data_IF_891869122009
#
_entry.id   IF_891869122009
#
_cell.length_a   1.000
_cell.length_b   1.000
_cell.length_c   1.000
_cell.angle_alpha   90.00
_cell.angle_beta   90.00
_cell.angle_gamma   90.00
#
_symmetry.space_group_name_H-M   'P 1'
#
loop_
_entity.id
_entity.type
_entity.pdbx_description
1 polymer ?
#
# COMPACT_ATOMS: atom_id res chain seq x y z
N UNK A 1 2.10 1.74 -12.76
CA UNK A 1 2.27 2.63 -11.79
C UNK A 1 2.17 2.66 -10.21
N UNK A 2 3.22 1.76 -9.77
CA UNK A 2 3.03 2.22 -8.34
C UNK A 2 3.16 3.18 -8.02
N UNK A 3 2.41 3.61 -6.98
CA UNK A 3 2.36 4.79 -6.00
C UNK A 3 2.72 4.53 -5.07
N UNK A 4 4.05 4.78 -4.63
CA UNK A 4 4.78 4.21 -3.55
C UNK A 4 4.82 5.49 -3.02
N UNK A 5 3.71 5.41 -1.47
CA UNK A 5 3.75 6.70 -0.96
C UNK A 5 4.50 6.36 0.58
N UNK A 6 5.57 7.61 0.56
CA UNK A 6 6.66 7.36 1.76
C UNK A 6 5.55 8.14 3.17
N UNK A 7 5.46 7.34 3.59
CA UNK A 7 4.73 7.51 4.88
C UNK A 7 5.89 8.06 6.13
N UNK A 8 5.83 9.17 6.18
CA UNK A 8 7.15 9.80 7.26
C UNK A 8 6.98 9.28 8.78
N UNK A 9 7.93 8.62 9.09
CA UNK A 9 7.38 7.86 10.66
C UNK A 9 8.23 8.85 11.10
N UNK A 10 7.42 10.13 12.47
CA UNK A 10 8.05 10.50 13.22
C UNK A 10 8.07 9.78 14.25
N UNK A 11 9.22 9.21 14.55
CA UNK A 11 9.86 8.99 16.01
C UNK A 11 10.02 9.38 16.80
N UNK A 12 9.63 9.22 17.67
CA UNK A 12 9.69 9.94 19.27
C UNK A 12 11.10 9.57 20.20
N UNK A 13 12.04 10.77 19.78
CA UNK A 13 13.10 11.07 20.70
C UNK A 13 13.30 11.67 22.04
N UNK A 14 13.60 10.42 22.73
CA UNK A 14 14.31 10.77 23.43
C UNK A 14 13.98 10.96 25.41
N UNK A 15 14.16 9.93 26.10
CA UNK A 15 13.83 10.10 27.30
C UNK A 15 15.10 10.68 27.66
N UNK A 16 15.57 11.64 28.04
CA UNK A 16 16.16 12.06 28.63
C UNK A 16 15.89 12.58 30.02
N UNK A 17 16.16 11.97 30.98
CA UNK A 17 15.77 12.07 32.19
C UNK A 17 16.75 13.69 32.81
N UNK A 18 16.25 14.37 33.42
CA UNK A 18 16.79 15.99 34.47
C UNK A 18 17.10 15.31 35.63
N UNK A 19 17.90 15.71 35.67
CA UNK A 19 18.67 15.66 37.50
C UNK A 19 17.77 16.69 38.06
N UNK A 20 16.99 16.53 39.10
CA UNK A 20 16.59 17.22 39.92
C UNK A 20 17.52 18.52 40.65
N UNK A 21 17.38 19.71 40.36
CA UNK A 21 18.30 20.29 41.11
C UNK A 21 16.95 20.90 42.29
N UNK A 22 17.04 20.65 43.24
CA UNK A 22 16.43 21.28 43.91
C UNK A 22 16.40 22.63 43.84
N UNK A 23 15.71 23.87 43.80
CA UNK A 23 15.69 25.23 43.79
C UNK A 23 14.49 25.31 44.33
N UNK A 24 14.00 26.14 45.31
CA UNK A 24 12.84 26.92 46.23
C UNK A 24 12.14 27.61 45.17
N UNK A 25 10.70 26.96 45.37
CA UNK A 25 9.52 27.20 44.79
C UNK A 25 9.19 28.56 45.59
N UNK A 26 8.71 29.57 44.46
CA UNK A 26 7.81 30.45 45.13
C UNK A 26 6.33 30.64 45.19
N UNK A 27 5.43 31.18 45.60
CA UNK A 27 4.01 31.00 44.81
C UNK A 27 3.59 31.77 43.66
N UNK A 28 3.85 31.31 42.69
CA UNK A 28 3.51 31.17 41.28
C UNK A 28 2.50 30.33 41.24
N UNK A 29 1.21 30.16 41.58
CA UNK A 29 0.19 29.05 40.80
C UNK A 29 -0.16 30.02 39.40
N UNK A 30 0.96 29.21 39.02
CA UNK A 30 0.42 28.96 37.03
C UNK A 30 -1.48 29.01 36.89
N UNK A 31 -1.95 29.52 36.24
CA UNK A 31 -4.00 28.96 35.98
C UNK A 31 -2.98 27.62 35.08
N UNK A 32 -3.97 26.73 35.40
CA UNK A 32 -4.02 25.59 35.14
C UNK A 32 -5.04 25.86 33.74
N UNK A 33 -4.03 25.89 32.77
CA UNK A 33 -4.65 25.68 31.25
C UNK A 33 -5.78 24.77 31.51
N UNK A 34 -6.61 23.95 31.79
CA UNK A 34 -7.66 23.19 31.55
C UNK A 34 -7.17 22.78 30.30
N UNK A 35 -6.12 21.45 29.77
CA UNK A 35 -6.35 20.74 28.25
C UNK A 35 -7.50 20.62 28.14
N UNK A 36 -8.49 21.25 26.66
CA UNK A 36 -9.24 20.23 26.21
C UNK A 36 -9.40 18.71 26.26
N UNK A 37 -9.88 18.64 27.08
CA UNK A 37 -10.46 16.91 26.96
C UNK A 37 -10.71 16.57 25.67
N UNK A 38 -9.72 16.02 24.97
CA UNK A 38 -8.89 15.51 24.22
C UNK A 38 -9.70 13.89 24.16
N UNK A 39 -11.43 13.68 23.63
CA UNK A 39 -12.01 12.50 23.54
C UNK A 39 -11.11 11.56 23.42
N UNK A 40 -10.27 11.41 22.06
CA UNK A 40 -9.09 10.17 22.20
C UNK A 40 -7.68 10.91 21.93
N UNK A 41 -7.04 9.95 22.29
CA UNK A 41 -5.55 10.33 22.05
C UNK A 41 -5.16 10.71 20.81
N UNK A 42 -4.34 11.31 20.35
CA UNK A 42 -3.76 11.51 18.70
C UNK A 42 -3.89 10.34 17.66
N UNK A 43 -2.62 9.70 18.49
CA UNK A 43 -2.81 7.95 18.09
C UNK A 43 -3.90 7.36 17.72
N UNK A 44 -4.57 7.21 18.48
CA UNK A 44 -5.96 6.49 17.70
C UNK A 44 -6.58 7.10 16.90
N UNK A 45 -6.57 8.64 17.11
CA UNK A 45 -7.06 9.75 15.89
C UNK A 45 -6.77 9.66 14.79
N UNK A 46 -5.17 9.39 14.25
CA UNK A 46 -4.68 9.25 13.22
C UNK A 46 -4.81 7.59 13.00
N UNK A 47 -4.77 6.69 13.33
CA UNK A 47 -4.84 5.45 13.15
C UNK A 47 -6.34 5.29 12.82
N UNK A 48 -7.20 5.66 13.28
CA UNK A 48 -8.31 5.39 12.36
C UNK A 48 -9.38 6.23 11.49
N UNK A 49 -8.71 7.78 11.30
CA UNK A 49 -8.41 8.14 9.85
C UNK A 49 -7.65 7.57 8.80
N UNK A 50 -6.91 7.03 8.81
CA UNK A 50 -5.66 6.30 7.90
C UNK A 50 -7.08 4.62 7.65
N UNK A 51 -7.07 4.24 8.88
CA UNK A 51 -8.10 3.05 8.51
C UNK A 51 -9.14 3.12 7.58
N UNK A 52 -10.08 4.19 7.65
CA UNK A 52 -11.07 4.57 7.31
C UNK A 52 -11.24 5.26 6.00
N UNK A 53 -9.94 6.02 5.54
CA UNK A 53 -9.16 6.33 4.26
C UNK A 53 -8.99 5.40 3.10
N UNK A 54 -8.53 4.55 4.42
CA UNK A 54 -7.82 3.27 3.14
C UNK A 54 -9.35 2.45 3.05
N UNK A 55 -9.96 1.96 3.91
CA UNK A 55 -11.42 0.83 3.61
C UNK A 55 -12.43 1.90 2.97
N UNK A 56 -12.50 3.26 2.74
CA UNK A 56 -12.78 4.05 1.70
C UNK A 56 -12.78 3.87 0.33
N UNK A 57 -11.44 4.22 0.00
CA UNK A 57 -10.23 4.22 -0.88
C UNK A 57 -10.89 2.96 -1.57
N UNK A 58 -10.75 1.63 -0.86
CA UNK A 58 -10.98 0.51 -1.42
C UNK A 58 -12.09 0.17 -1.59
N UNK A 59 -13.28 0.70 -1.13
CA UNK A 59 -14.77 0.44 -1.66
C UNK A 59 -15.09 1.32 -2.68
N UNK A 60 -14.41 2.26 -3.01
CA UNK A 60 -14.26 2.85 -4.15
C UNK A 60 -13.84 2.13 -5.45
N UNK A 61 -12.65 1.75 -5.25
CA UNK A 61 -12.08 1.20 -6.38
C UNK A 61 -12.38 -0.07 -6.21
N UNK A 62 -13.14 -0.90 -5.63
CA UNK A 62 -13.71 -1.86 -6.06
C UNK A 62 -15.02 -1.48 -6.59
N UNK A 63 -15.58 -0.43 -6.22
CA UNK A 63 -16.75 -0.34 -6.96
C UNK A 63 -17.10 0.17 -8.59
N UNK A 64 -15.57 0.89 -8.56
CA UNK A 64 -15.24 1.38 -9.96
C UNK A 64 -15.21 0.56 -10.96
N UNK A 65 -14.26 -0.42 -10.76
CA UNK A 65 -13.61 -1.53 -11.52
C UNK A 65 -14.73 -2.39 -11.53
N UNK A 66 -15.32 -3.04 -10.52
CA UNK A 66 -16.76 -3.47 -11.23
C UNK A 66 -17.86 -3.42 -11.75
N UNK A 67 -18.00 -2.20 -12.05
CA UNK A 67 -18.63 -1.20 -12.71
C UNK A 67 -17.94 -1.00 -14.33
N UNK A 68 -16.37 -0.83 -14.55
CA UNK A 68 -16.07 -1.08 -15.13
C UNK A 68 -16.11 -2.27 -16.33
N UNK A 69 -15.98 -3.39 -15.54
CA UNK A 69 -15.89 -4.73 -16.06
C UNK A 69 -17.52 -5.19 -16.45
N UNK A 70 -18.73 -4.42 -15.52
CA UNK A 70 -19.82 -4.70 -16.33
C UNK A 70 -20.06 -4.21 -17.61
N UNK A 71 -19.62 -3.12 -17.34
CA UNK A 71 -19.33 -1.80 -19.28
C UNK A 71 -18.81 -2.61 -20.35
N UNK A 72 -18.04 -2.99 -19.97
CA UNK A 72 -16.84 -3.70 -20.94
C UNK A 72 -17.51 -5.03 -21.52
N UNK A 73 -18.14 -5.63 -20.56
CA UNK A 73 -19.05 -7.40 -20.70
C UNK A 73 -20.27 -7.00 -21.65
N UNK A 74 -20.75 -5.78 -21.61
CA UNK A 74 -22.01 -5.31 -21.94
C UNK A 74 -21.83 -5.31 -23.48
N UNK A 75 -20.79 -4.14 -23.62
CA UNK A 75 -20.48 -4.08 -25.08
C UNK A 75 -19.17 -4.82 -25.81
N UNK A 76 -19.26 -6.35 -25.60
CA UNK A 76 -18.06 -7.36 -25.71
C UNK A 76 -18.87 -7.59 -27.22
N UNK A 77 -19.48 -7.66 -27.72
CA UNK A 77 -20.78 -8.46 -29.10
C UNK A 77 -20.40 -7.15 -29.79
N UNK A 78 -20.55 -6.23 -30.01
CA UNK A 78 -21.07 -5.18 -30.92
C UNK A 78 -19.63 -4.19 -30.84
N UNK A 79 -18.97 -4.47 -32.21
CA UNK A 79 -17.84 -3.30 -32.08
C UNK A 79 -18.70 -1.70 -32.46
N UNK A 80 -18.03 -0.58 -32.03
CA UNK A 80 -18.78 0.39 -32.29
C UNK A 80 -18.62 1.51 -33.50
N UNK A 81 -19.45 1.81 -33.99
CA UNK A 81 -20.19 2.26 -35.88
C UNK A 81 -18.29 2.75 -35.79
N UNK A 82 -17.97 3.81 -35.29
CA UNK A 82 -16.56 4.71 -35.58
C UNK A 82 -15.41 3.77 -35.71
N UNK A 83 -15.38 2.44 -35.53
CA UNK A 83 -14.41 1.37 -35.58
C UNK A 83 -14.65 0.29 -36.43
N UNK A 84 -16.11 -0.32 -36.61
CA UNK A 84 -16.14 -1.43 -37.32
C UNK A 84 -15.64 -1.38 -39.13
N UNK A 85 -14.83 -0.59 -39.29
CA UNK A 85 -14.03 -0.79 -40.85
C UNK A 85 -12.74 -1.16 -40.71
N UNK A 86 -12.30 -0.77 -39.40
CA UNK A 86 -10.57 -1.32 -39.05
C UNK A 86 -10.45 -2.15 -38.30
N UNK A 87 -11.49 -2.92 -36.97
CA UNK A 87 -11.33 -3.56 -36.13
C UNK A 87 -12.19 -5.03 -35.90
N UNK A 88 -11.71 -6.01 -36.03
CA UNK A 88 -12.38 -7.00 -36.42
C UNK A 88 -13.09 -7.56 -35.04
N UNK A 89 -14.43 -8.08 -35.32
CA UNK A 89 -14.73 -8.60 -34.10
C UNK A 89 -14.28 -9.17 -32.88
N UNK A 90 -13.47 -10.30 -33.77
CA UNK A 90 -12.53 -11.07 -32.71
C UNK A 90 -11.98 -10.54 -31.97
N UNK A 91 -10.97 -9.42 -32.49
CA UNK A 91 -10.13 -8.83 -32.05
C UNK A 91 -10.74 -7.80 -31.07
N UNK A 92 -11.86 -7.51 -31.33
CA UNK A 92 -12.96 -6.51 -29.76
C UNK A 92 -12.77 -7.49 -29.06
N UNK A 93 -13.58 -8.12 -28.77
CA UNK A 93 -13.93 -9.67 -27.93
C UNK A 93 -12.59 -9.84 -27.42
N UNK A 94 -11.51 -10.14 -28.08
CA UNK A 94 -9.93 -10.44 -27.55
C UNK A 94 -9.49 -9.27 -26.35
N UNK A 95 -10.16 -8.01 -27.04
CA UNK A 95 -9.28 -6.88 -25.86
C UNK A 95 -10.49 -6.69 -24.54
N UNK A 96 -11.49 -6.67 -24.64
CA UNK A 96 -12.83 -6.91 -23.91
C UNK A 96 -12.51 -8.15 -22.87
N UNK A 97 -12.00 -9.19 -23.16
CA UNK A 97 -11.81 -10.08 -22.02
C UNK A 97 -10.19 -9.99 -21.09
N UNK A 98 -9.48 -9.52 -22.26
CA UNK A 98 -8.36 -8.73 -21.44
C UNK A 98 -8.51 -8.06 -20.64
N UNK A 99 -9.06 -7.06 -21.00
CA UNK A 99 -9.79 -5.97 -20.03
C UNK A 99 -9.88 -6.34 -18.85
N UNK A 100 -11.46 -7.01 -19.03
CA UNK A 100 -12.13 -7.43 -17.84
C UNK A 100 -11.24 -9.09 -16.85
N UNK A 101 -9.90 -9.28 -17.77
CA UNK A 101 -9.17 -10.16 -16.91
C UNK A 101 -7.87 -9.57 -15.99
N UNK A 102 -7.50 -8.44 -16.53
CA UNK A 102 -6.50 -7.73 -16.02
C UNK A 102 -7.54 -7.06 -14.86
N UNK A 103 -8.34 -6.38 -15.17
CA UNK A 103 -9.17 -5.71 -14.31
C UNK A 103 -9.43 -6.63 -13.03
N UNK A 104 -9.92 -7.43 -12.81
CA UNK A 104 -10.31 -8.85 -11.80
C UNK A 104 -9.06 -8.95 -11.47
N UNK A 105 -7.54 -9.35 -11.81
CA UNK A 105 -6.73 -9.28 -11.26
C UNK A 105 -6.12 -8.09 -10.47
N UNK A 106 -5.82 -7.26 -10.87
CA UNK A 106 -5.96 -5.85 -10.23
C UNK A 106 -6.95 -5.40 -9.09
N UNK A 107 -7.80 -5.66 -8.75
CA UNK A 107 -8.50 -6.17 -7.75
C UNK A 107 -7.87 -6.96 -6.45
N UNK A 108 -7.25 -8.79 -7.10
CA UNK A 108 -6.35 -9.41 -6.06
C UNK A 108 -5.14 -8.65 -5.79
N UNK A 109 -4.40 -8.10 -6.43
CA UNK A 109 -3.36 -7.13 -6.43
C UNK A 109 -3.44 -5.83 -5.43
N UNK A 110 -4.89 -4.87 -5.47
CA UNK A 110 -5.39 -4.21 -4.66
C UNK A 110 -5.51 -4.80 -3.09
N UNK A 111 -6.35 -6.36 -3.08
CA UNK A 111 -6.77 -6.68 -2.06
C UNK A 111 -5.46 -7.26 -1.09
N UNK A 112 -4.62 -7.87 -2.11
CA UNK A 112 -3.04 -8.21 -1.23
C UNK A 112 -2.43 -6.98 -0.95
N UNK A 113 -2.16 -6.44 -1.52
CA UNK A 113 -1.48 -4.96 -1.26
C UNK A 113 -1.50 -3.91 -0.16
N UNK A 114 -3.16 -4.03 -0.03
CA UNK A 114 -4.09 -3.47 1.06
C UNK A 114 -3.78 -4.50 2.52
N UNK A 115 -3.76 -5.81 2.25
CA UNK A 115 -3.35 -6.43 3.52
C UNK A 115 -2.07 -6.70 3.88
N UNK A 116 -1.06 -6.29 3.41
CA UNK A 116 0.11 -5.92 3.22
C UNK A 116 0.56 -4.88 4.36
N UNK A 117 0.11 -3.81 3.22
CA UNK A 117 -0.04 -2.77 3.92
C UNK A 117 -0.34 -2.36 5.60
N UNK A 118 -1.78 -3.13 5.66
CA UNK A 118 -2.18 -3.43 7.31
C UNK A 118 -1.56 -4.31 8.19
N UNK A 119 -0.63 -5.47 7.46
CA UNK A 119 0.06 -6.24 8.22
C UNK A 119 1.31 -5.64 8.77
N UNK A 120 2.14 -4.33 7.53
CA UNK A 120 3.09 -3.70 7.96
C UNK A 120 2.70 -2.10 9.17
N UNK A 121 1.78 -1.69 9.03
CA UNK A 121 1.28 -0.60 10.06
C UNK A 121 0.63 -0.81 11.21
N UNK A 122 -0.93 -1.77 11.07
CA UNK A 122 -1.40 -2.06 12.21
C UNK A 122 -1.39 -3.12 12.69
N UNK A 123 -1.01 -4.08 12.40
CA UNK A 123 -0.25 -5.59 13.13
C UNK A 123 0.96 -5.76 13.30
N UNK A 124 1.64 -4.25 13.56
CA UNK A 124 3.09 -4.01 13.97
C UNK A 124 4.41 -5.08 13.34
N UNK A 125 4.16 -5.35 12.23
CA UNK A 125 4.64 -5.71 11.17
C UNK A 125 6.24 -4.87 11.54
N UNK A 126 5.90 -3.83 11.09
CA UNK A 126 7.37 -2.84 11.08
C UNK A 126 7.97 -3.05 12.38
N UNK A 127 7.75 -2.56 13.68
CA UNK A 127 7.86 -2.89 14.82
C UNK A 127 8.23 -4.31 15.20
N UNK A 128 8.02 -5.10 14.67
CA UNK A 128 8.60 -6.73 14.91
C UNK A 128 9.84 -6.56 14.35
N UNK A 129 10.03 -6.16 12.88
CA UNK A 129 11.60 -5.97 12.07
C UNK A 129 12.31 -5.35 12.84
N UNK A 130 11.88 -3.92 12.96
CA UNK A 130 12.67 -3.26 13.90
C UNK A 130 13.60 -3.59 15.21
N UNK A 131 12.30 -4.28 15.75
CA UNK A 131 12.77 -4.86 17.32
C UNK A 131 13.89 -5.94 17.14
N UNK A 132 13.74 -6.92 15.96
CA UNK A 132 14.30 -7.50 15.62
C UNK A 132 15.92 -7.61 15.25
N UNK A 133 16.03 -6.34 14.87
CA UNK A 133 17.51 -5.37 13.99
C UNK A 133 17.99 -5.20 15.03
N UNK A 134 17.11 -4.42 15.87
CA UNK A 134 17.81 -3.25 17.14
C UNK A 134 18.60 -4.50 17.79
N UNK A 135 17.86 -5.75 18.46
CA UNK A 135 18.30 -7.07 19.15
C UNK A 135 19.76 -7.94 18.74
N UNK A 136 20.29 -7.58 17.46
CA UNK A 136 21.24 -8.09 16.47
C UNK A 136 22.08 -7.33 16.32
N UNK A 137 21.70 -6.44 16.01
CA UNK A 137 22.63 -4.82 15.93
C UNK A 137 22.95 -3.98 16.50
N UNK A 138 21.88 -3.70 17.20
CA UNK A 138 22.09 -2.08 18.00
C UNK A 138 21.58 -1.47 17.72
N UNK A 139 21.63 0.24 18.52
CA UNK A 139 20.71 1.23 17.38
C UNK A 139 21.39 1.79 16.87
N UNK A 140 21.50 2.37 15.65
CA UNK A 140 22.31 3.15 14.52
C UNK A 140 22.10 3.49 13.45
N UNK A 141 22.60 4.26 12.77
CA UNK A 141 22.47 4.75 11.58
C UNK A 141 22.12 3.24 10.48
N UNK A 142 23.09 2.62 10.75
CA UNK A 142 23.54 1.11 9.89
C UNK A 142 22.01 0.21 10.15
N UNK A 143 21.66 0.13 11.42
CA UNK A 143 20.58 -0.42 11.92
C UNK A 143 19.01 0.14 10.75
N UNK A 144 19.10 1.34 10.99
CA UNK A 144 17.85 2.52 9.93
C UNK A 144 17.93 1.85 8.56
N UNK A 145 18.90 1.88 7.58
CA UNK A 145 19.51 1.53 7.06
C UNK A 145 18.72 0.05 6.56
N UNK A 146 19.48 -0.84 7.61
CA UNK A 146 19.02 -1.80 6.88
C UNK A 146 17.31 -2.36 7.54
N UNK A 147 16.98 -1.86 7.96
CA UNK A 147 15.65 -1.77 8.40
C UNK A 147 14.80 -1.35 7.05
N UNK A 148 15.41 -0.56 6.46
CA UNK A 148 14.68 0.18 5.12
C UNK A 148 14.81 -0.81 4.09
N UNK A 149 16.28 -1.21 3.78
CA UNK A 149 16.36 -2.14 2.95
C UNK A 149 15.66 -3.43 3.15
N UNK A 150 15.46 -4.04 4.10
CA UNK A 150 15.01 -5.38 4.91
C UNK A 150 13.66 -5.36 4.50
N UNK A 151 12.72 -4.15 4.85
CA UNK A 151 11.37 -3.79 4.24
C UNK A 151 11.22 -3.58 3.05
N UNK A 152 11.48 -3.05 2.09
CA UNK A 152 12.23 -2.90 0.58
C UNK A 152 11.71 -4.57 0.17
N UNK A 153 12.72 -5.06 0.83
CA UNK A 153 13.31 -6.95 -0.11
C UNK A 153 12.10 -7.46 0.69
N UNK A 154 11.57 -7.63 1.67
CA UNK A 154 10.09 -8.47 1.64
C UNK A 154 9.20 -8.02 1.19
N UNK A 155 8.45 -6.41 1.23
CA UNK A 155 7.55 -6.27 0.15
C UNK A 155 7.78 -6.56 -0.82
N UNK A 156 9.28 -6.34 -1.90
CA UNK A 156 9.41 -6.69 -2.95
C UNK A 156 9.04 -8.51 -3.51
N UNK A 157 9.44 -9.51 -2.33
CA UNK A 157 9.25 -10.84 -2.17
C UNK A 157 8.02 -10.86 -2.40
N UNK A 158 7.33 -10.49 -1.55
CA UNK A 158 5.84 -10.82 -1.47
C UNK A 158 4.97 -10.32 -2.87
N UNK A 159 5.32 -9.49 -3.24
CA UNK A 159 4.86 -8.77 -4.83
C UNK A 159 5.42 -9.66 -6.04
N UNK A 160 6.31 -10.32 -6.02
CA UNK A 160 6.70 -10.70 -6.58
C UNK A 160 5.94 -12.27 -7.37
N UNK A 161 5.49 -13.02 -6.99
CA UNK A 161 4.40 -14.29 -7.49
C UNK A 161 3.51 -13.34 -8.32
N UNK A 162 3.04 -11.93 -7.89
CA UNK A 162 1.78 -11.41 -8.44
C UNK A 162 2.73 -11.02 -9.84
N UNK A 163 3.29 -10.61 -9.96
CA UNK A 163 4.19 -9.70 -10.73
C UNK A 163 4.19 -10.92 -12.14
N UNK A 164 4.64 -11.82 -11.37
CA UNK A 164 5.10 -13.22 -12.76
C UNK A 164 3.91 -13.46 -12.64
N UNK A 165 2.72 -14.18 -12.40
CA UNK A 165 1.36 -14.39 -12.72
C UNK A 165 1.07 -13.56 -13.26
N UNK A 166 1.08 -12.04 -13.10
CA UNK A 166 0.87 -10.92 -14.60
C UNK A 166 1.41 -11.23 -15.69
N UNK A 167 2.70 -11.16 -15.48
CA UNK A 167 3.31 -11.17 -16.85
C UNK A 167 3.67 -12.43 -17.60
N UNK A 168 3.85 -13.50 -17.03
CA UNK A 168 3.78 -14.84 -17.71
C UNK A 168 2.80 -15.52 -18.20
N UNK A 169 1.39 -15.60 -17.58
CA UNK A 169 0.28 -16.20 -17.23
C UNK A 169 -0.85 -15.35 -17.97
N UNK A 170 -0.88 -14.05 -17.24
CA UNK A 170 -2.11 -13.63 -17.38
C UNK A 170 -1.98 -12.87 -19.02
N UNK A 171 -0.69 -11.61 -19.63
CA UNK A 171 -0.57 -11.19 -21.09
C UNK A 171 -0.12 -12.23 -21.80
N UNK A 172 0.70 -13.73 -21.46
CA UNK A 172 0.91 -14.92 -22.54
C UNK A 172 0.03 -15.42 -23.06
N UNK A 173 -1.10 -15.47 -21.96
CA UNK A 173 -2.36 -16.08 -22.41
C UNK A 173 -3.44 -15.41 -23.49
N UNK A 174 -3.07 -13.94 -23.65
CA UNK A 174 -3.43 -13.06 -24.45
C UNK A 174 -2.99 -12.97 -25.54
N UNK A 175 -1.55 -13.08 -25.12
CA UNK A 175 -0.43 -12.57 -26.53
C UNK A 175 0.14 -11.37 -26.83
N UNK A 176 0.22 -10.69 -25.58
CA UNK A 176 0.47 -9.57 -25.33
C UNK A 176 2.15 -9.47 -24.81
N UNK A 177 2.53 -10.81 -24.12
CA UNK A 177 3.64 -10.92 -23.78
C UNK A 177 4.58 -10.89 -24.38
N UNK A 178 5.79 -9.99 -24.71
CA UNK A 178 6.94 -10.31 -25.41
C UNK A 178 8.14 -9.86 -24.78
N UNK A 179 8.19 -10.32 -23.14
CA UNK A 179 8.98 -10.30 -22.40
C UNK A 179 9.36 -11.50 -22.33
N UNK A 180 10.91 -11.86 -22.32
CA UNK A 180 11.26 -13.24 -22.01
C UNK A 180 11.43 -13.36 -20.32
N UNK A 181 12.23 -14.59 -19.72
CA UNK A 181 12.35 -14.61 -18.44
C UNK A 181 13.38 -13.94 -18.20
N UNK A 182 14.56 -14.22 -19.44
CA UNK A 182 16.02 -13.51 -19.24
C UNK A 182 16.17 -11.59 -19.10
N UNK A 183 14.74 -11.47 -20.03
CA UNK A 183 14.75 -10.08 -20.28
C UNK A 183 14.19 -9.40 -18.96
N UNK A 184 13.55 -10.29 -18.55
CA UNK A 184 12.44 -9.76 -16.88
C UNK A 184 13.96 -9.91 -15.52
N UNK A 185 14.88 -10.54 -15.59
CA UNK A 185 15.30 -10.31 -14.65
C UNK A 185 17.15 -9.61 -15.10
N UNK A 186 17.25 -9.23 -16.23
CA UNK A 186 18.04 -8.30 -16.28
C UNK A 186 17.54 -6.91 -16.14
#
# INVERSE_FOLDING_TARGET
ASVTGAVVFVSDMGRLSPKVCSGRQGPYTAPSMSEPHQIFPPSLALTLAFAIALALSLVIRFWLASRQIRHVARHRSAVPAAFAGHITLAAHQKAADYTIAKTRFGLLELALGSAVLLGWTLLGGLDALNGALIDRMGGGMLQQLVLLAAFALISSLIDLPLTLYQTFVLEERFGFNKMTFKLWLA
#
